data_IF_667454972176
#
_entry.id   IF_667454972176
#
_cell.length_a   1.000
_cell.length_b   1.000
_cell.length_c   1.000
_cell.angle_alpha   90.00
_cell.angle_beta   90.00
_cell.angle_gamma   90.00
#
_symmetry.space_group_name_H-M   'P 1'
#
loop_
_entity.id
_entity.type
_entity.pdbx_description
1 polymer ?
#
# COMPACT_ATOMS: atom_id res chain seq x y z
N UNK A 1 -6.09 -12.76 6.95
CA UNK A 1 -4.94 -12.28 5.91
C UNK A 1 -4.23 -10.97 7.01
N UNK A 2 -3.02 -10.95 7.35
CA UNK A 2 -2.07 -10.09 8.40
C UNK A 2 -1.76 -9.23 7.41
N UNK A 3 -1.94 -8.32 8.17
CA UNK A 3 -1.70 -6.65 7.35
C UNK A 3 0.11 -6.58 8.02
N UNK A 4 0.58 -5.40 7.27
CA UNK A 4 1.85 -5.59 7.46
C UNK A 4 1.97 -4.30 8.23
N UNK A 5 2.80 -4.40 9.90
CA UNK A 5 2.61 -3.16 10.36
C UNK A 5 3.40 -2.00 9.64
N UNK A 6 2.67 -0.84 9.73
CA UNK A 6 3.24 0.32 9.39
C UNK A 6 4.84 0.50 8.92
N UNK A 7 5.58 0.25 9.52
CA UNK A 7 7.40 0.67 9.62
C UNK A 7 7.58 -0.54 8.43
N UNK A 8 7.31 -1.57 8.03
CA UNK A 8 7.58 -2.71 7.58
C UNK A 8 6.93 -2.23 6.26
N UNK A 9 5.71 -1.77 6.16
CA UNK A 9 5.10 -1.55 4.68
C UNK A 9 5.87 -0.17 4.07
N UNK A 10 6.09 0.99 5.13
CA UNK A 10 6.96 1.85 4.93
C UNK A 10 8.36 1.49 4.03
N UNK A 11 9.02 0.97 4.56
CA UNK A 11 10.24 0.19 3.77
C UNK A 11 10.22 -0.40 2.15
N UNK A 12 9.30 -1.00 2.46
CA UNK A 12 8.59 -1.75 0.84
C UNK A 12 8.11 -0.85 0.22
N UNK A 13 7.48 0.44 0.25
CA UNK A 13 6.97 1.81 -0.42
C UNK A 13 8.51 2.67 -0.51
N UNK A 14 9.50 2.89 -0.18
CA UNK A 14 10.24 3.25 -0.13
C UNK A 14 10.53 3.41 -1.91
N UNK A 15 10.69 5.01 -1.95
CA UNK A 15 10.97 5.40 -3.52
C UNK A 15 10.06 5.06 -4.44
N UNK A 16 8.65 4.57 -3.78
CA UNK A 16 7.11 5.57 -4.38
C UNK A 16 7.39 6.83 -4.90
N UNK A 17 6.85 7.34 -6.29
CA UNK A 17 7.01 8.85 -6.09
C UNK A 17 5.16 8.57 -5.85
N UNK A 18 4.93 9.72 -5.15
CA UNK A 18 3.71 10.61 -4.73
C UNK A 18 3.50 11.73 -5.90
N UNK A 19 1.84 12.18 -5.68
CA UNK A 19 1.08 11.73 -5.82
C UNK A 19 1.17 9.94 -6.56
N UNK A 20 0.32 8.98 -6.35
CA UNK A 20 0.19 7.97 -7.16
C UNK A 20 -0.88 6.91 -7.17
N UNK A 21 -1.59 6.25 -7.82
CA UNK A 21 -2.35 5.48 -7.49
C UNK A 21 -2.21 3.55 -6.88
N UNK A 22 -3.63 3.08 -6.72
CA UNK A 22 -3.47 1.73 -6.34
C UNK A 22 -2.57 1.09 -7.22
N UNK A 23 -2.03 1.27 -8.59
CA UNK A 23 -1.79 0.60 -9.71
C UNK A 23 -0.69 0.49 -9.11
N UNK A 24 -0.14 1.43 -9.14
CA UNK A 24 1.27 2.09 -8.76
C UNK A 24 2.26 0.93 -7.69
N UNK A 25 1.25 1.55 -6.57
CA UNK A 25 1.74 0.86 -5.30
C UNK A 25 2.04 -0.68 -5.59
N UNK A 26 0.88 -1.28 -6.35
CA UNK A 26 1.31 -2.80 -6.47
C UNK A 26 2.55 -2.99 -6.98
N UNK A 27 2.46 -2.55 -8.06
CA UNK A 27 3.39 -2.38 -9.24
C UNK A 27 5.05 -2.33 -8.33
N UNK A 28 4.80 -1.55 -7.81
CA UNK A 28 6.54 -0.95 -7.17
C UNK A 28 6.07 -2.35 -5.82
N UNK A 29 5.46 -2.82 -5.06
CA UNK A 29 5.67 -3.63 -4.13
C UNK A 29 5.09 -4.66 -4.86
N UNK A 30 5.33 -5.40 -6.22
CA UNK A 30 5.67 -6.30 -6.75
C UNK A 30 7.33 -6.40 -7.46
N UNK A 31 7.61 -4.95 -7.78
CA UNK A 31 9.15 -4.91 -8.49
C UNK A 31 10.03 -5.03 -7.04
N UNK A 32 9.25 -4.91 -5.49
CA UNK A 32 10.30 -4.99 -4.79
C UNK A 32 10.02 -6.84 -4.28
N UNK A 33 9.78 -7.57 -4.64
CA UNK A 33 9.57 -8.78 -4.27
C UNK A 33 8.52 -8.71 -3.14
N UNK A 34 7.96 -8.14 -2.58
CA UNK A 34 6.86 -8.33 -1.59
C UNK A 34 5.96 -9.43 -1.75
N UNK A 35 5.67 -9.96 -0.84
CA UNK A 35 4.59 -11.15 -1.03
C UNK A 35 3.21 -11.01 -0.92
N UNK A 36 2.15 -12.07 -0.98
CA UNK A 36 0.34 -11.56 0.01
C UNK A 36 0.26 -10.58 0.90
N UNK A 37 1.36 -10.91 1.77
CA UNK A 37 0.93 -9.91 3.05
C UNK A 37 1.53 -8.49 2.62
N UNK A 38 1.93 -7.97 1.77
CA UNK A 38 1.95 -6.37 1.44
C UNK A 38 0.68 -6.71 0.55
N UNK A 39 1.21 -7.27 -0.76
CA UNK A 39 0.64 -7.42 -2.19
C UNK A 39 -1.43 -7.34 -1.37
N UNK A 40 -1.66 -8.37 -1.08
CA UNK A 40 -2.73 -8.86 -0.24
C UNK A 40 -3.49 -7.55 0.11
N UNK A 41 -2.99 -6.49 1.21
CA UNK A 41 -3.56 -5.17 1.55
C UNK A 41 -3.73 -4.20 0.61
N UNK A 42 -2.90 -3.91 -0.22
CA UNK A 42 -2.35 -3.01 -1.46
C UNK A 42 -3.88 -3.26 -2.49
N UNK A 43 -3.71 -4.64 -2.27
CA UNK A 43 -4.98 -4.98 -3.72
C UNK A 43 -6.57 -4.93 -3.10
N UNK A 44 -6.00 -4.33 -2.01
CA UNK A 44 -7.94 -4.01 -1.04
C UNK A 44 -8.03 -2.74 -1.34
N UNK A 45 -7.09 -1.72 -1.48
CA UNK A 45 -7.48 -0.22 -1.69
C UNK A 45 -8.75 -0.20 -2.70
N UNK A 46 -9.22 1.24 -2.89
CA UNK A 46 -9.77 1.48 -4.13
C UNK A 46 -8.83 1.60 -5.01
N UNK A 47 -9.65 1.40 -6.23
CA UNK A 47 -8.97 1.88 -7.56
C UNK A 47 -8.47 2.80 -8.14
N UNK A 48 -9.82 3.87 -7.95
CA UNK A 48 -9.44 5.19 -8.37
C UNK A 48 -8.81 5.83 -7.40
N UNK A 49 -8.60 5.48 -5.83
CA UNK A 49 -7.94 6.22 -5.15
C UNK A 49 -6.27 7.23 -5.07
N UNK A 50 -6.31 8.20 -5.11
CA UNK A 50 -4.57 9.21 -5.28
C UNK A 50 -4.37 9.08 -4.06
N UNK A 51 -3.32 8.73 -3.58
CA UNK A 51 -2.16 8.54 -2.41
C UNK A 51 -1.46 9.66 -2.54
N UNK A 52 -1.44 10.86 -1.48
CA UNK A 52 -0.74 12.22 -2.11
C UNK A 52 0.70 11.77 -1.06
N UNK A 53 0.55 11.00 -0.76
CA UNK A 53 1.71 10.45 0.50
C UNK A 53 1.78 9.20 1.27
N UNK A 54 2.34 8.53 1.70
CA UNK A 54 2.45 7.50 2.76
C UNK A 54 1.84 7.37 3.58
N UNK A 55 1.03 8.44 4.18
CA UNK A 55 0.33 8.46 5.05
C UNK A 55 -0.86 8.07 4.74
N UNK A 56 -1.50 9.00 4.34
CA UNK A 56 -2.91 8.44 3.25
C UNK A 56 -2.69 6.90 2.58
N UNK A 57 -1.93 6.62 1.99
CA UNK A 57 -2.15 4.81 2.28
C UNK A 57 -2.44 4.55 3.01
N UNK A 58 -1.84 4.66 4.49
CA UNK A 58 -1.98 4.07 5.61
C UNK A 58 -3.31 4.05 6.31
N UNK A 59 -3.75 5.38 6.33
CA UNK A 59 -5.33 5.67 6.68
C UNK A 59 -6.41 4.76 5.82
N UNK A 60 -6.13 5.04 4.72
CA UNK A 60 -6.86 4.24 3.59
C UNK A 60 -6.75 2.49 3.73
N UNK A 61 -5.37 1.95 4.10
CA UNK A 61 -5.51 0.23 4.94
C UNK A 61 -6.16 0.43 6.01
N UNK A 62 -6.02 0.99 7.08
CA UNK A 62 -6.89 1.22 8.59
C UNK A 62 -7.78 1.12 8.57
N UNK A 63 -8.53 2.51 7.42
CA UNK A 63 -10.07 2.20 7.01
C UNK A 63 -10.77 1.41 6.40
N UNK A 64 -9.82 0.07 5.89
CA UNK A 64 -10.26 -1.18 5.20
C UNK A 64 -10.25 -2.37 6.60
N UNK A 65 -9.15 -2.42 7.61
CA UNK A 65 -9.10 -3.27 8.52
C UNK A 65 -10.15 -3.03 9.66
N UNK A 66 -11.09 -1.47 9.40
CA UNK A 66 -12.06 -1.49 10.62
C UNK A 66 -13.46 -1.77 9.99
N UNK A 67 -13.47 -2.32 8.61
CA UNK A 67 -14.61 -2.76 8.30
C UNK A 67 -15.00 -4.54 8.76
#
# INVERSE_FOLDING_TARGET
MSFPDHPALARHLEGVTYPCGRAELLRHASAAGCGDDVLGPLGGLPRDDRYDDLDSVFSALDAIRAR
#
